data_IF_290908026742
#
_entry.id   IF_290908026742
#
_cell.length_a   1.000
_cell.length_b   1.000
_cell.length_c   1.000
_cell.angle_alpha   90.00
_cell.angle_beta   90.00
_cell.angle_gamma   90.00
#
_symmetry.space_group_name_H-M   'P 1'
#
loop_
_entity.id
_entity.type
_entity.pdbx_description
1 polymer ?
#
# COMPACT_ATOMS: atom_id res chain seq x y z
N UNK A 1 8.38 -3.26 -24.15
CA UNK A 1 7.24 -3.68 -23.47
C UNK A 1 7.47 -3.42 -21.88
N UNK A 2 6.84 -2.88 -21.85
CA UNK A 2 6.38 -2.68 -19.99
C UNK A 2 6.42 -3.99 -19.01
N UNK A 3 7.20 -4.35 -18.30
CA UNK A 3 7.42 -5.78 -17.77
C UNK A 3 6.34 -5.53 -16.69
N UNK A 4 6.18 -7.14 -16.26
CA UNK A 4 4.85 -7.39 -15.34
C UNK A 4 4.92 -6.64 -14.10
N UNK A 5 3.69 -6.31 -13.24
CA UNK A 5 3.93 -4.83 -11.98
C UNK A 5 5.12 -5.42 -10.89
N UNK A 6 5.14 -6.94 -10.59
CA UNK A 6 6.02 -7.61 -9.65
C UNK A 6 7.37 -7.44 -10.18
N UNK A 7 7.81 -7.59 -11.67
CA UNK A 7 9.67 -7.77 -11.88
C UNK A 7 9.66 -5.74 -11.78
N UNK A 8 8.19 -4.57 -12.48
CA UNK A 8 8.89 -3.60 -12.37
C UNK A 8 9.05 -2.90 -10.83
N UNK A 9 8.27 -3.79 -9.77
CA UNK A 9 8.71 -2.88 -8.43
C UNK A 9 9.86 -3.63 -8.17
N UNK A 10 10.57 -5.22 -8.37
CA UNK A 10 11.50 -5.60 -8.06
C UNK A 10 12.51 -4.60 -8.39
N UNK A 11 12.99 -4.29 -9.98
CA UNK A 11 13.51 -3.23 -9.99
C UNK A 11 13.97 -2.07 -9.51
N UNK A 12 12.97 -1.20 -8.76
CA UNK A 12 12.98 -0.18 -8.17
C UNK A 12 13.46 -0.21 -6.95
N UNK A 13 13.49 -1.81 -6.12
CA UNK A 13 13.27 -1.96 -4.85
C UNK A 13 14.39 -0.84 -3.81
N UNK A 14 15.31 -0.67 -4.29
CA UNK A 14 16.47 0.03 -3.40
C UNK A 14 15.78 1.57 -3.52
N UNK A 15 16.10 1.94 -4.78
CA UNK A 15 15.56 3.02 -4.80
C UNK A 15 14.56 3.71 -3.94
N UNK A 16 13.34 2.57 -4.28
CA UNK A 16 12.25 3.24 -3.36
C UNK A 16 12.38 3.11 -1.77
N UNK A 17 13.14 2.07 -1.65
CA UNK A 17 13.64 2.03 0.25
C UNK A 17 14.41 3.45 0.45
N UNK A 18 15.17 4.03 -0.47
CA UNK A 18 16.09 5.06 -0.47
C UNK A 18 14.88 6.66 -0.24
N UNK A 19 14.37 6.32 -1.31
CA UNK A 19 13.96 7.94 -1.97
C UNK A 19 12.81 7.95 -1.43
N UNK A 20 11.51 6.97 -1.12
CA UNK A 20 10.16 6.58 -0.75
C UNK A 20 9.58 6.38 0.84
N UNK A 21 10.71 5.64 1.30
CA UNK A 21 10.43 4.84 2.32
C UNK A 21 10.20 5.77 3.62
N UNK A 22 11.40 6.75 3.62
CA UNK A 22 11.37 7.77 4.56
C UNK A 22 9.90 8.69 5.01
N UNK A 23 9.68 9.11 3.80
CA UNK A 23 8.72 9.64 3.86
C UNK A 23 6.94 8.82 4.01
N UNK A 24 7.58 8.01 3.72
CA UNK A 24 5.96 6.63 4.45
C UNK A 24 6.32 6.03 5.59
N UNK A 25 7.13 6.62 6.39
CA UNK A 25 7.07 5.80 7.55
C UNK A 25 6.16 6.08 8.63
N UNK A 26 5.35 7.82 8.69
CA UNK A 26 4.57 8.41 9.65
C UNK A 26 3.01 7.24 8.97
N UNK A 27 3.09 7.07 8.02
CA UNK A 27 1.84 6.74 7.20
C UNK A 27 1.79 5.45 7.49
N UNK A 28 2.53 4.57 7.51
CA UNK A 28 3.03 3.18 8.26
C UNK A 28 2.80 3.27 9.69
N UNK A 29 3.41 3.85 10.88
CA UNK A 29 2.79 4.47 11.92
C UNK A 29 1.43 4.45 11.82
N UNK A 30 0.89 5.28 11.63
CA UNK A 30 -0.77 5.86 11.72
C UNK A 30 -1.59 4.47 11.08
N UNK A 31 -1.22 3.86 10.19
CA UNK A 31 -1.59 2.25 9.74
C UNK A 31 -1.94 1.30 11.10
N UNK A 32 -0.97 1.22 11.68
CA UNK A 32 -0.54 0.29 12.60
C UNK A 32 -1.01 0.48 13.66
N UNK A 33 -1.25 1.98 13.89
CA UNK A 33 -1.77 2.71 15.21
C UNK A 33 -3.39 2.90 15.20
N UNK A 34 -3.67 3.04 14.04
CA UNK A 34 -5.11 2.91 13.35
C UNK A 34 -5.65 1.70 13.26
N UNK A 35 -5.04 0.64 12.68
CA UNK A 35 -5.02 -0.74 13.21
C UNK A 35 -5.53 -1.71 14.24
N UNK A 36 -5.07 -0.57 15.96
CA UNK A 36 -5.06 -0.78 16.82
C UNK A 36 -4.30 -2.39 17.49
N UNK A 37 -2.80 -2.24 16.54
CA UNK A 37 -1.35 -3.32 16.60
C UNK A 37 -1.02 -3.14 18.51
N UNK A 38 -1.14 -4.06 18.81
CA UNK A 38 -0.49 -3.99 20.31
C UNK A 38 0.27 -5.32 20.41
N UNK A 39 1.07 -5.10 21.72
CA UNK A 39 2.03 -6.23 22.07
C UNK A 39 1.66 -7.70 22.06
N UNK A 40 2.51 -8.59 21.85
CA UNK A 40 2.08 -9.81 21.35
C UNK A 40 1.24 -10.13 20.28
N UNK A 41 0.72 -8.88 19.67
CA UNK A 41 -0.23 -9.20 18.07
C UNK A 41 0.80 -9.94 17.15
N UNK A 42 0.19 -11.20 16.57
CA UNK A 42 1.02 -11.51 15.51
C UNK A 42 0.16 -10.99 14.22
N UNK A 43 1.19 -10.30 13.56
CA UNK A 43 0.86 -9.24 12.56
C UNK A 43 0.85 -9.86 11.02
N UNK A 44 0.20 -9.90 10.32
CA UNK A 44 -0.09 -9.70 8.79
C UNK A 44 0.46 -8.69 7.53
N UNK A 45 1.13 -8.11 7.27
CA UNK A 45 1.38 -6.72 6.18
C UNK A 45 1.38 -7.48 4.87
N UNK A 46 0.88 -7.16 3.89
CA UNK A 46 -0.10 -7.77 2.49
C UNK A 46 0.92 -6.23 1.63
N UNK A 47 1.52 -7.20 0.83
CA UNK A 47 1.93 -6.71 -0.22
C UNK A 47 3.14 -5.38 -0.02
N UNK A 48 3.89 -5.79 1.36
CA UNK A 48 4.52 -5.33 1.91
C UNK A 48 5.62 -4.64 1.57
N UNK A 49 6.24 -4.73 0.65
CA UNK A 49 7.38 -4.00 -0.04
C UNK A 49 8.71 -3.88 0.73
N UNK A 50 9.35 -3.03 1.16
CA UNK A 50 10.40 -3.49 1.82
C UNK A 50 10.04 -2.91 3.69
N UNK A 51 9.11 -3.31 3.93
CA UNK A 51 8.31 -3.88 5.12
C UNK A 51 8.07 -3.01 5.81
N UNK A 52 8.25 -1.85 5.61
CA UNK A 52 8.03 -0.63 6.14
C UNK A 52 6.64 -0.11 7.24
N UNK A 53 5.62 -0.86 7.42
CA UNK A 53 4.22 -1.34 8.17
C UNK A 53 4.95 -2.48 8.48
N UNK A 54 5.50 -3.42 8.13
CA UNK A 54 6.00 -4.65 9.28
C UNK A 54 7.12 -3.86 10.52
N UNK A 55 7.76 -3.19 10.14
CA UNK A 55 8.61 -2.75 11.25
C UNK A 55 8.02 -1.50 12.04
N UNK A 56 7.05 -0.68 11.52
CA UNK A 56 6.45 -0.26 12.64
C UNK A 56 5.41 -0.86 13.28
N UNK A 57 4.87 -2.26 12.90
CA UNK A 57 3.99 -3.00 13.91
C UNK A 57 5.24 -3.86 14.83
N UNK A 58 6.38 -4.01 14.46
CA UNK A 58 7.14 -4.56 15.67
C UNK A 58 7.76 -3.59 16.49
N UNK A 59 7.87 -1.92 15.93
CA UNK A 59 7.68 -1.10 17.23
C UNK A 59 6.64 -0.67 17.57
N UNK A 60 5.56 -0.99 17.30
CA UNK A 60 4.42 -1.03 18.44
C UNK A 60 4.11 -2.11 19.38
N UNK A 61 5.13 -3.34 19.20
CA UNK A 61 4.99 -4.34 19.91
C UNK A 61 4.53 -5.70 19.52
N UNK A 62 3.95 -5.61 18.45
CA UNK A 62 3.83 -7.41 17.20
C UNK A 62 4.66 -8.40 17.94
N UNK A 63 4.41 -9.25 18.01
CA UNK A 63 5.00 -10.46 18.51
C UNK A 63 6.28 -11.06 17.38
N UNK A 64 5.05 -11.26 16.49
CA UNK A 64 5.73 -11.57 14.92
C UNK A 64 5.05 -10.84 13.68
N UNK A 65 5.67 -10.45 12.77
CA UNK A 65 5.54 -9.78 11.77
C UNK A 65 5.40 -10.91 10.21
N UNK A 66 4.36 -11.66 9.40
CA UNK A 66 4.63 -11.49 8.30
C UNK A 66 4.57 -10.93 7.42
N UNK A 67 5.28 -10.48 6.27
CA UNK A 67 5.71 -10.01 5.50
C UNK A 67 5.16 -10.51 4.12
N UNK A 68 3.92 -10.54 3.04
CA UNK A 68 3.60 -10.98 1.84
C UNK A 68 4.27 -9.79 0.71
N UNK A 69 4.66 -10.36 -0.38
CA UNK A 69 5.24 -9.35 -1.42
C UNK A 69 5.16 -10.52 -2.87
N UNK A 70 4.68 -10.12 -4.02
CA UNK A 70 5.37 -10.85 -5.07
C UNK A 70 6.13 -10.28 -5.56
N UNK A 71 6.68 -9.13 -5.33
CA UNK A 71 8.07 -8.33 -5.66
C UNK A 71 9.03 -8.71 -5.27
N UNK A 72 10.08 -10.19 -5.52
CA UNK A 72 10.92 -10.79 -4.97
C UNK A 72 12.10 -9.48 -4.33
N UNK A 73 12.41 -8.68 -5.30
CA UNK A 73 13.76 -7.46 -5.29
C UNK A 73 13.05 -6.70 -3.90
N UNK A 74 11.46 -6.52 -3.09
CA UNK A 74 11.18 -5.74 -2.53
C UNK A 74 11.32 -6.24 -1.02
N UNK A 75 11.02 -7.66 -1.32
CA UNK A 75 11.53 -8.68 -0.32
C UNK A 75 12.89 -8.43 0.11
N UNK A 76 13.50 -8.81 -0.51
CA UNK A 76 15.04 -8.65 -0.43
C UNK A 76 15.35 -7.72 0.27
N UNK A 77 14.98 -6.36 0.02
CA UNK A 77 15.13 -5.42 0.69
C UNK A 77 14.70 -5.09 2.07
N UNK A 78 13.42 -6.00 2.31
CA UNK A 78 12.86 -6.08 3.80
C UNK A 78 13.57 -6.80 4.73
N UNK A 79 14.79 -7.74 3.95
CA UNK A 79 15.15 -8.87 4.59
C UNK A 79 16.59 -7.94 5.01
N UNK A 80 16.94 -7.22 4.08
CA UNK A 80 18.01 -6.24 4.69
C UNK A 80 17.52 -5.34 5.69
N UNK A 81 16.68 -4.99 5.49
CA UNK A 81 16.27 -3.94 6.50
C UNK A 81 16.09 -4.13 8.19
N UNK A 82 15.96 -5.79 7.66
CA UNK A 82 15.13 -6.22 9.43
C UNK A 82 16.65 -7.39 10.10
N UNK A 83 17.47 -7.84 8.88
CA UNK A 83 18.85 -8.16 9.73
C UNK A 83 19.17 -8.03 10.55
N UNK A 84 19.18 -9.53 11.51
CA UNK A 84 19.36 -9.29 12.76
C UNK A 84 18.47 -9.16 13.50
N UNK A 85 17.34 -9.17 13.31
CA UNK A 85 15.81 -8.78 14.36
C UNK A 85 15.50 -9.68 14.09
N UNK A 86 14.48 -10.48 15.27
CA UNK A 86 13.75 -11.13 15.67
C UNK A 86 12.12 -11.16 15.40
N UNK A 87 11.52 -11.97 14.83
CA UNK A 87 9.85 -11.58 14.74
C UNK A 87 9.58 -10.86 13.44
N UNK A 88 10.65 -11.26 12.23
CA UNK A 88 10.12 -11.24 11.18
C UNK A 88 10.07 -12.54 10.00
N UNK A 89 9.25 -12.36 9.23
CA UNK A 89 9.04 -13.33 8.27
C UNK A 89 8.53 -12.69 6.93
N UNK A 90 9.22 -13.10 5.93
CA UNK A 90 9.42 -12.38 4.22
C UNK A 90 8.77 -13.88 3.71
N UNK A 91 7.94 -13.68 3.17
CA UNK A 91 7.36 -14.52 1.65
C UNK A 91 6.78 -14.08 0.36
N UNK A 92 7.22 -15.04 -0.76
CA UNK A 92 6.92 -14.56 -1.61
C UNK A 92 5.51 -14.98 -1.80
N UNK A 93 4.49 -13.81 -2.13
CA UNK A 93 2.78 -14.49 -2.52
C UNK A 93 2.26 -13.62 -2.69
N UNK A 94 0.97 -13.75 -3.60
CA UNK A 94 0.22 -13.22 -3.79
C UNK A 94 -0.91 -12.48 -3.00
N UNK A 95 -1.41 -11.18 -3.18
CA UNK A 95 -2.56 -10.90 -2.21
C UNK A 95 -3.92 -11.35 -2.45
N UNK A 96 -4.10 -12.09 -3.71
CA UNK A 96 -5.37 -12.82 -4.31
C UNK A 96 -5.19 -14.42 -4.10
N UNK A 97 -4.19 -14.61 -3.00
CA UNK A 97 -3.94 -16.32 -2.70
C UNK A 97 -2.57 -16.15 -1.96
N UNK A 98 -3.06 -15.89 -0.75
CA UNK A 98 -1.87 -15.50 0.58
C UNK A 98 -1.08 -16.79 0.71
N UNK A 99 0.09 -17.11 0.82
CA UNK A 99 0.46 -18.31 0.88
C UNK A 99 1.00 -18.81 3.01
N UNK A 100 -0.46 -17.94 3.68
CA UNK A 100 -0.65 -18.44 5.03
C UNK A 100 -1.41 -19.04 5.20
N UNK A 101 -1.95 -19.44 6.58
CA UNK A 101 -2.95 -20.55 7.48
C UNK A 101 -4.11 -19.44 7.77
N UNK A 102 -5.47 -20.47 7.52
CA UNK A 102 -6.37 -19.46 7.63
C UNK A 102 -6.69 -19.20 9.27
N UNK A 103 -6.98 -18.02 9.87
CA UNK A 103 -7.46 -17.85 10.96
C UNK A 103 -5.26 -17.16 11.90
N UNK A 104 -4.79 -17.56 11.46
CA UNK A 104 -3.39 -17.53 11.95
C UNK A 104 -3.00 -16.18 12.56
N UNK A 105 -3.55 -14.66 12.65
CA UNK A 105 -3.09 -13.53 12.47
C UNK A 105 -3.80 -12.84 13.58
N UNK A 106 -3.62 -11.45 14.18
CA UNK A 106 -4.49 -11.08 15.11
C UNK A 106 -5.14 -9.84 14.22
N UNK A 107 -3.94 -9.49 13.70
CA UNK A 107 -3.98 -8.16 12.46
C UNK A 107 -3.79 -8.12 11.02
N UNK A 108 -4.16 -8.14 10.07
CA UNK A 108 -3.83 -7.81 8.83
C UNK A 108 -3.92 -6.48 8.58
N UNK A 109 -2.43 -6.19 7.63
CA UNK A 109 -2.52 -4.60 7.70
C UNK A 109 -2.04 -4.36 6.21
N UNK A 110 -1.95 -3.06 5.29
CA UNK A 110 -1.24 -3.26 3.80
C UNK A 110 -1.30 -1.48 3.52
N UNK A 111 0.04 -1.07 3.63
CA UNK A 111 0.38 0.04 3.36
C UNK A 111 0.86 0.40 1.83
N UNK A 112 -0.64 0.72 1.50
CA UNK A 112 -0.35 1.53 -0.32
C UNK A 112 -0.46 0.10 -1.14
N UNK A 113 -0.56 -0.97 -0.70
CA UNK A 113 0.21 -2.04 -1.62
C UNK A 113 -0.93 -3.01 -2.10
N UNK A 114 -2.24 -3.43 -1.24
CA UNK A 114 -3.16 -4.29 -1.71
C UNK A 114 -4.14 -3.55 -2.75
N UNK A 115 -3.99 -2.01 -2.65
CA UNK A 115 -4.76 -1.04 -3.92
C UNK A 115 -4.19 -1.42 -5.00
N UNK A 116 -3.13 -2.09 -5.18
CA UNK A 116 -2.86 -2.67 -6.50
C UNK A 116 -3.57 -4.00 -7.03
N UNK A 117 -3.54 -4.43 -6.03
CA UNK A 117 -4.50 -5.83 -6.58
C UNK A 117 -5.86 -6.11 -7.51
N UNK A 118 -5.41 -6.51 -8.63
CA UNK A 118 -6.52 -6.60 -9.47
C UNK A 118 -8.06 -7.40 -9.42
N UNK A 119 -8.41 -7.43 -8.38
CA UNK A 119 -9.79 -7.92 -7.78
C UNK A 119 -9.57 -7.90 -6.19
N UNK A 120 -10.62 -6.70 -5.89
CA UNK A 120 -10.50 -6.04 -4.68
C UNK A 120 -11.17 -7.07 -3.48
N UNK A 121 -12.51 -7.51 -4.03
CA UNK A 121 -13.22 -8.76 -3.72
C UNK A 121 -12.18 -9.46 -3.04
N UNK A 122 -11.62 -10.07 -3.70
CA UNK A 122 -11.03 -11.19 -3.73
C UNK A 122 -9.70 -11.32 -2.34
N UNK A 123 -8.72 -9.95 -2.66
CA UNK A 123 -8.08 -9.30 -1.47
C UNK A 123 -8.66 -9.51 0.08
N UNK A 124 -9.72 -8.88 -0.38
CA UNK A 124 -10.62 -8.84 1.06
C UNK A 124 -11.21 -9.70 1.44
N UNK A 125 -11.41 -11.02 0.76
CA UNK A 125 -11.43 -12.61 1.15
C UNK A 125 -10.75 -13.05 2.04
N UNK A 126 -9.46 -12.73 1.18
CA UNK A 126 -7.83 -13.13 1.20
C UNK A 126 -7.45 -12.92 2.80
N UNK A 127 -7.50 -11.24 3.07
CA UNK A 127 -7.63 -10.65 4.60
C UNK A 127 -8.36 -11.46 5.62
N UNK A 128 -9.41 -11.79 5.29
CA UNK A 128 -10.43 -12.28 6.12
C UNK A 128 -10.47 -13.96 6.27
N UNK A 129 -9.69 -14.49 5.27
CA UNK A 129 -9.57 -15.82 5.42
C UNK A 129 -8.19 -15.64 6.37
N UNK A 130 -6.99 -14.90 6.49
CA UNK A 130 -5.37 -14.62 6.78
C UNK A 130 -6.15 -14.27 8.81
N UNK A 131 -7.14 -13.52 8.70
CA UNK A 131 -7.05 -13.06 9.80
C UNK A 131 -8.30 -14.06 11.06
N UNK A 132 -7.83 -13.93 12.15
CA UNK A 132 -8.99 -14.92 13.20
C UNK A 132 -10.30 -14.41 13.10
N UNK A 133 -11.11 -14.89 13.67
CA UNK A 133 -12.65 -14.34 14.20
C UNK A 133 -12.22 -13.12 15.32
N UNK A 134 -12.99 -12.08 14.90
CA UNK A 134 -12.65 -11.57 16.39
C UNK A 134 -11.35 -10.43 15.73
N UNK A 135 -10.60 -10.93 14.89
CA UNK A 135 -9.29 -10.38 14.43
C UNK A 135 -9.49 -8.64 13.95
N UNK A 136 -8.62 -8.06 13.11
CA UNK A 136 -8.46 -6.23 12.38
C UNK A 136 -7.96 -6.67 10.96
N UNK A 137 -8.50 -6.01 10.21
CA UNK A 137 -8.16 -5.52 9.26
C UNK A 137 -8.10 -3.82 8.99
N UNK A 138 -6.51 -3.39 8.05
CA UNK A 138 -6.46 -2.27 8.11
C UNK A 138 -5.50 -1.88 6.61
N UNK A 139 -5.86 -0.88 6.34
CA UNK A 139 -5.23 -0.63 4.81
C UNK A 139 -5.05 0.94 4.97
N UNK A 140 -4.08 1.58 3.89
CA UNK A 140 -3.81 2.91 3.69
C UNK A 140 -3.90 3.00 2.14
N UNK A 141 -4.90 3.88 1.46
CA UNK A 141 -5.10 4.01 0.11
C UNK A 141 -5.06 5.67 -0.50
N UNK A 142 -4.61 6.20 -1.71
CA UNK A 142 -4.60 7.18 -1.71
C UNK A 142 -5.88 7.84 -1.69
N UNK A 143 -6.12 9.03 -0.65
CA UNK A 143 -7.51 9.72 -1.28
C UNK A 143 -7.43 10.04 -2.60
N UNK A 144 -8.79 10.19 -2.82
CA UNK A 144 -9.44 11.11 -4.11
C UNK A 144 -9.73 11.94 -4.02
N UNK A 145 -8.29 12.77 -4.51
CA UNK A 145 -8.39 14.31 -4.64
C UNK A 145 -8.24 14.71 -6.50
N UNK A 146 -8.48 15.81 -6.18
CA UNK A 146 -7.86 16.72 -7.74
C UNK A 146 -6.52 16.76 -7.82
N UNK A 147 -5.59 16.72 -6.76
CA UNK A 147 -4.27 16.86 -7.00
C UNK A 147 -3.92 15.51 -6.86
N UNK A 148 -4.27 14.68 -6.71
CA UNK A 148 -3.62 13.17 -7.08
C UNK A 148 -4.07 12.54 -8.18
N UNK A 149 -5.52 12.87 -8.17
CA UNK A 149 -6.14 12.21 -9.79
C UNK A 149 -5.53 13.40 -10.72
N UNK A 150 -4.88 14.37 -10.74
CA UNK A 150 -4.20 15.19 -11.83
C UNK A 150 -2.68 14.75 -12.14
N UNK A 151 -2.32 14.34 -11.22
CA UNK A 151 -0.93 13.36 -11.22
C UNK A 151 -1.09 12.27 -11.89
N UNK A 152 -1.88 11.60 -11.88
CA UNK A 152 -2.00 10.39 -12.57
C UNK A 152 -2.47 10.15 -13.93
N UNK A 153 -3.48 11.32 -13.69
CA UNK A 153 -4.00 11.69 -15.44
C UNK A 153 -2.56 11.98 -16.59
N UNK A 154 -2.16 12.79 -15.59
CA UNK A 154 -0.74 13.13 -16.47
C UNK A 154 0.29 11.76 -17.02
N UNK A 155 0.78 11.13 -15.85
CA UNK A 155 1.35 9.97 -15.95
C UNK A 155 0.86 9.20 -17.20
N UNK A 156 -0.78 8.86 -17.13
CA UNK A 156 -1.55 8.00 -18.14
C UNK A 156 -1.78 8.85 -19.39
N UNK A 157 -1.02 9.84 -19.52
CA UNK A 157 -1.19 10.48 -20.88
C UNK A 157 0.04 10.03 -21.61
N UNK A 158 1.45 9.79 -20.60
CA UNK A 158 2.62 9.17 -21.14
C UNK A 158 3.11 7.49 -21.37
N UNK A 159 2.37 7.12 -20.41
CA UNK A 159 3.00 5.77 -19.95
C UNK A 159 0.86 4.86 -19.56
N UNK A 160 1.04 4.05 -20.29
CA UNK A 160 -0.40 3.51 -20.43
C UNK A 160 -0.86 2.67 -19.28
N UNK A 161 -2.17 2.97 -19.02
CA UNK A 161 -2.68 2.42 -18.02
C UNK A 161 -2.12 0.65 -17.86
N UNK A 162 -2.03 0.38 -16.73
CA UNK A 162 -2.37 -1.50 -16.19
C UNK A 162 -3.74 -1.74 -16.83
N UNK A 163 -3.72 -2.72 -17.68
CA UNK A 163 -5.46 -3.34 -17.93
C UNK A 163 -5.65 -4.13 -16.36
N UNK A 164 -6.34 -3.44 -15.49
CA UNK A 164 -6.89 -3.80 -14.65
C UNK A 164 -8.48 -3.88 -14.55
N UNK A 165 -9.17 -4.69 -13.99
CA UNK A 165 -10.65 -3.87 -14.19
C UNK A 165 -11.18 -2.51 -13.21
N UNK A 166 -10.34 -2.07 -12.23
CA UNK A 166 -10.36 -0.91 -11.30
C UNK A 166 -8.81 -0.04 -11.03
N UNK A 167 -9.26 1.07 -11.10
CA UNK A 167 -7.98 2.13 -10.68
C UNK A 167 -8.03 2.02 -9.44
N UNK A 168 -6.57 1.79 -8.99
CA UNK A 168 -6.05 1.74 -7.62
C UNK A 168 -6.58 2.92 -6.39
N UNK A 169 -7.10 4.23 -7.45
CA UNK A 169 -7.62 5.09 -6.56
C UNK A 169 -9.37 4.88 -6.20
N UNK A 170 -9.54 4.02 -6.46
CA UNK A 170 -10.86 3.56 -6.36
C UNK A 170 -11.33 2.98 -5.11
N UNK A 171 -10.32 2.91 -4.26
CA UNK A 171 -9.89 2.60 -2.83
C UNK A 171 -9.49 3.75 -1.89
N UNK A 172 -9.58 4.74 -2.08
CA UNK A 172 -9.41 6.15 -2.33
C UNK A 172 -10.56 6.99 -1.65
N UNK A 173 -12.00 6.61 -2.55
CA UNK A 173 -13.00 6.45 -2.47
C UNK A 173 -14.00 6.03 -1.29
N UNK A 174 -14.42 6.85 -0.17
CA UNK A 174 -14.64 6.17 1.02
C UNK A 174 -15.90 5.30 1.15
N UNK A 175 -16.76 5.70 -0.39
CA UNK A 175 -17.77 4.65 0.23
C UNK A 175 -17.19 3.64 -0.39
N UNK A 176 -16.36 3.16 -1.87
CA UNK A 176 -16.04 2.36 -1.94
C UNK A 176 -15.16 1.53 -1.53
N UNK A 177 -14.40 1.99 -0.57
CA UNK A 177 -13.58 1.23 0.34
C UNK A 177 -14.38 0.37 1.53
N UNK A 178 -15.69 1.03 2.02
CA UNK A 178 -16.23 0.89 2.70
C UNK A 178 -17.42 -0.50 1.92
N UNK A 179 -17.67 -0.13 1.18
CA UNK A 179 -18.15 -1.25 0.29
C UNK A 179 -17.73 -2.89 0.02
N UNK A 180 -16.10 -2.65 -0.16
CA UNK A 180 -15.49 -3.58 -0.37
C UNK A 180 -14.91 -4.54 0.93
N UNK A 181 -14.41 -3.51 1.83
CA UNK A 181 -14.02 -4.16 3.08
C UNK A 181 -15.25 -4.57 4.03
N UNK A 182 -16.34 -4.14 3.49
CA UNK A 182 -17.74 -4.34 4.53
C UNK A 182 -18.55 -5.71 4.10
N UNK A 183 -17.91 -6.05 2.67
CA UNK A 183 -18.19 -7.59 2.50
C UNK A 183 -17.68 -8.98 3.50
N UNK A 184 -16.73 -8.35 3.92
CA UNK A 184 -15.80 -9.64 5.19
C UNK A 184 -16.32 -9.09 6.33
N UNK A 185 -15.57 -7.57 6.64
CA UNK A 185 -15.59 -7.11 7.76
C UNK A 185 -16.88 -6.46 8.45
N UNK A 186 -17.14 -5.84 9.80
CA UNK A 186 -17.81 -5.19 9.95
C UNK A 186 -17.31 -3.66 11.19
N UNK A 187 -18.44 -2.94 11.61
CA UNK A 187 -17.51 -1.80 11.83
C UNK A 187 -16.26 -1.12 11.18
N UNK A 188 -16.97 -0.66 10.02
CA UNK A 188 -15.93 -0.25 8.91
C UNK A 188 -15.90 1.24 9.68
N UNK A 189 -14.37 1.83 9.80
CA UNK A 189 -14.11 2.90 9.85
C UNK A 189 -13.42 3.59 9.14
N UNK A 190 -12.95 5.04 8.47
CA UNK A 190 -12.13 5.43 7.61
C UNK A 190 -11.55 7.04 8.38
N UNK A 191 -10.32 7.14 8.23
CA UNK A 191 -10.03 8.48 8.54
C UNK A 191 -9.10 8.79 7.46
N UNK A 192 -9.30 10.18 7.05
CA UNK A 192 -8.14 11.10 5.93
C UNK A 192 -6.39 11.05 7.09
N UNK A 193 -5.34 10.71 6.17
CA UNK A 193 -4.21 10.91 6.60
C UNK A 193 -3.43 11.57 5.49
N UNK A 194 -2.74 13.28 6.18
CA UNK A 194 -2.03 13.96 5.43
C UNK A 194 -0.97 13.02 5.46
N UNK A 195 -0.07 12.67 4.06
CA UNK A 195 0.83 12.37 3.42
C UNK A 195 2.07 12.90 1.92
N UNK A 196 2.20 14.32 2.54
CA UNK A 196 2.74 15.11 2.17
C UNK A 196 4.35 14.36 1.51
N UNK A 197 4.60 15.00 0.30
CA UNK A 197 5.88 14.55 -0.50
C UNK A 197 6.46 15.83 -0.28
N UNK A 198 7.84 16.08 -0.01
CA UNK A 198 9.13 16.83 -0.01
C UNK A 198 10.11 16.78 -1.27
N UNK A 199 10.51 17.75 -1.60
CA UNK A 199 11.54 17.78 -2.73
C UNK A 199 12.40 18.87 -2.74
N UNK A 200 13.79 18.45 -2.88
CA UNK A 200 14.30 19.81 -2.81
C UNK A 200 14.31 20.64 -4.04
N UNK A 201 14.19 20.35 -5.20
CA UNK A 201 13.62 21.12 -6.25
C UNK A 201 12.13 20.32 -6.94
N UNK A 202 12.09 20.74 -7.92
CA UNK A 202 11.01 20.27 -9.18
C UNK A 202 11.20 19.44 -9.72
N UNK A 203 12.82 19.51 -10.37
CA UNK A 203 13.88 18.11 -10.57
C UNK A 203 13.91 17.45 -10.31
N UNK A 204 14.25 17.19 -8.85
CA UNK A 204 14.16 16.25 -8.04
C UNK A 204 12.83 15.47 -7.57
N UNK A 205 11.78 16.40 -7.37
CA UNK A 205 10.45 15.72 -6.87
C UNK A 205 10.17 14.83 -8.48
N UNK A 206 10.12 15.39 -9.43
CA UNK A 206 9.81 14.20 -10.67
C UNK A 206 11.08 13.06 -10.90
N UNK A 207 12.21 13.58 -10.39
CA UNK A 207 13.23 12.60 -10.87
C UNK A 207 13.22 11.29 -9.47
N UNK A 208 12.75 11.42 -8.14
CA UNK A 208 12.32 10.73 -7.44
C UNK A 208 11.69 9.58 -7.40
N UNK A 209 10.21 10.22 -8.02
CA UNK A 209 9.01 9.55 -8.24
C UNK A 209 9.21 8.58 -9.47
N UNK A 210 9.90 9.13 -10.84
CA UNK A 210 10.55 8.32 -11.81
C UNK A 210 10.72 7.41 -11.74
N UNK A 211 12.43 7.62 -10.93
CA UNK A 211 13.00 6.67 -10.71
C UNK A 211 12.26 5.39 -9.66
N UNK A 212 11.70 5.78 -8.32
CA UNK A 212 11.27 5.05 -7.18
C UNK A 212 10.02 4.34 -7.65
N UNK A 213 9.13 4.67 -7.98
CA UNK A 213 8.11 3.83 -8.55
C UNK A 213 7.58 3.49 -9.65
N UNK A 214 7.46 1.74 -9.75
CA UNK A 214 8.22 0.68 -10.28
C UNK A 214 7.62 0.70 -11.96
N UNK A 215 6.27 1.34 -11.89
CA UNK A 215 5.07 1.14 -13.12
C UNK A 215 5.76 2.39 -13.82
N UNK A 216 5.86 4.15 -13.36
CA UNK A 216 6.17 5.07 -13.45
C UNK A 216 7.60 4.71 -13.98
N UNK A 217 8.54 4.58 -13.54
CA UNK A 217 10.22 3.87 -14.02
C UNK A 217 9.98 3.08 -15.47
N UNK A 218 9.16 1.56 -15.27
CA UNK A 218 9.23 0.73 -16.01
C UNK A 218 8.82 1.27 -17.61
N UNK A 219 7.66 2.04 -17.75
CA UNK A 219 6.73 2.78 -18.51
C UNK A 219 8.00 3.69 -19.29
N UNK A 220 8.60 4.90 -18.39
CA UNK A 220 9.26 6.00 -18.77
C UNK A 220 10.99 5.49 -19.68
N UNK A 221 11.36 4.06 -19.17
CA UNK A 221 12.44 3.63 -19.96
C UNK A 221 11.77 3.02 -21.36
N UNK A 222 10.34 2.85 -21.46
CA UNK A 222 10.30 2.97 -23.22
C UNK A 222 9.98 3.30 -23.79
N UNK A 223 10.10 5.07 -23.24
CA UNK A 223 9.56 6.04 -24.37
C UNK A 223 11.06 6.23 -25.10
N UNK A 224 10.74 7.12 -26.10
CA UNK A 224 11.60 7.63 -27.17
C UNK A 224 12.18 8.54 -26.45
N UNK A 225 13.48 9.52 -27.19
CA UNK A 225 14.47 10.85 -25.82
C UNK A 225 13.26 12.02 -26.12
N UNK A 226 12.29 12.47 -27.03
CA UNK A 226 11.76 13.28 -27.50
C UNK A 226 10.04 13.03 -26.56
N UNK A 227 9.70 11.83 -26.75
CA UNK A 227 8.52 11.50 -25.75
C UNK A 227 8.74 11.76 -24.12
N UNK A 228 10.16 11.21 -23.54
CA UNK A 228 10.54 11.22 -22.23
C UNK A 228 10.61 13.15 -22.00
N UNK A 229 11.09 13.75 -22.45
CA UNK A 229 11.42 15.07 -22.70
C UNK A 229 9.90 15.77 -22.44
N UNK A 230 8.82 15.57 -23.63
CA UNK A 230 7.80 15.71 -22.99
C UNK A 230 7.04 15.53 -22.26
N UNK A 231 7.36 14.17 -21.39
CA UNK A 231 6.64 13.98 -20.15
C UNK A 231 7.37 14.59 -19.12
N UNK A 232 9.01 14.78 -19.12
CA UNK A 232 9.78 15.97 -17.86
C UNK A 232 9.10 16.87 -18.17
N UNK A 233 8.84 17.75 -19.08
CA UNK A 233 8.21 18.88 -18.95
C UNK A 233 7.02 18.86 -18.48
N UNK A 234 5.87 17.70 -18.64
CA UNK A 234 4.79 17.88 -18.33
C UNK A 234 4.94 17.55 -16.80
N UNK A 235 5.36 17.13 -16.00
CA UNK A 235 6.11 16.54 -14.87
C UNK A 235 6.39 18.00 -14.11
N UNK A 236 7.52 18.72 -14.88
CA UNK A 236 7.87 19.67 -14.05
C UNK A 236 7.29 20.98 -14.04
N UNK A 237 6.40 21.08 -15.12
CA UNK A 237 4.89 22.11 -14.92
C UNK A 237 4.10 21.79 -13.96
N UNK A 238 3.65 20.41 -13.80
CA UNK A 238 2.69 19.88 -12.77
C UNK A 238 3.19 20.41 -11.09
N UNK A 239 4.76 19.93 -10.93
CA UNK A 239 5.24 20.30 -9.63
C UNK A 239 5.58 21.58 -9.05
N UNK A 240 6.48 22.68 -10.55
CA UNK A 240 6.22 23.75 -10.23
C UNK A 240 5.26 24.83 -9.57
N UNK A 241 3.78 24.08 -9.63
CA UNK A 241 2.50 24.15 -8.90
C UNK A 241 2.56 24.52 -7.54
N UNK A 242 3.79 23.12 -7.04
CA UNK A 242 3.90 23.27 -5.33
C UNK A 242 5.37 23.66 -5.06
N UNK A 243 5.88 24.15 -5.58
CA UNK A 243 7.18 24.80 -5.63
C UNK A 243 7.17 26.27 -4.28
N UNK A 244 7.83 26.20 -3.35
CA UNK A 244 7.75 27.16 -1.97
C UNK A 244 9.21 28.06 -2.67
N UNK A 245 8.67 29.45 -1.94
CA UNK A 245 9.75 30.50 -2.28
C UNK A 245 11.19 29.91 -2.13
N UNK A 246 11.64 29.12 -1.80
CA UNK A 246 13.26 28.65 -1.17
C UNK A 246 13.36 27.47 -2.33
N UNK A 247 12.29 27.24 -3.46
CA UNK A 247 12.70 26.35 -4.37
C UNK A 247 12.45 24.98 -4.05
N UNK A 248 11.83 24.56 -2.93
CA UNK A 248 11.79 22.98 -2.36
C UNK A 248 10.35 23.19 -2.99
N UNK A 249 10.35 21.62 -2.78
CA UNK A 249 8.26 21.23 -3.60
C UNK A 249 7.95 20.41 -2.02
N UNK A 250 6.68 21.07 -1.84
CA UNK A 250 5.40 20.39 -0.83
C UNK A 250 4.34 20.10 -1.95
N UNK A 251 4.48 18.45 -2.41
CA UNK A 251 2.97 18.23 -2.75
C UNK A 251 2.13 17.33 -1.59
N UNK A 252 0.71 18.18 -1.46
CA UNK A 252 -0.05 18.13 -0.31
C UNK A 252 -1.09 16.75 -0.82
N UNK A 253 -0.24 15.60 -0.57
CA UNK A 253 -1.24 14.44 -0.77
C UNK A 253 -1.48 13.73 0.50
N UNK A 254 -2.59 12.98 0.25
CA UNK A 254 -3.31 12.38 1.69
C UNK A 254 -3.70 10.92 1.00
N UNK A 255 -3.96 10.11 1.96
CA UNK A 255 -4.42 8.75 2.46
C UNK A 255 -5.51 8.61 3.02
N UNK A 256 -6.27 8.03 2.26
CA UNK A 256 -7.57 7.34 3.24
C UNK A 256 -7.48 6.14 4.40
N UNK A 257 -6.48 6.00 6.05
CA UNK A 257 -7.09 4.98 6.56
C UNK A 257 -8.22 4.02 6.21
N UNK A 258 -8.72 3.28 6.30
CA UNK A 258 -9.93 2.26 6.18
C UNK A 258 -8.94 0.80 6.88
N UNK A 259 -10.16 0.63 8.06
CA UNK A 259 -10.53 -0.61 8.91
C UNK A 259 -11.74 -1.04 9.37
N UNK A 260 -11.70 -2.33 9.68
CA UNK A 260 -12.88 -3.19 9.92
C UNK A 260 -12.71 -4.43 10.99
N UNK A 261 -13.54 -4.79 12.00
CA UNK A 261 -13.25 -6.18 12.35
C UNK A 261 -14.01 -7.34 11.86
N UNK A 262 -12.98 -8.55 11.62
CA UNK A 262 -13.76 -10.10 11.00
C UNK A 262 -15.08 -10.20 12.22
N UNK A 263 -16.31 -10.94 11.89
CA UNK A 263 -17.21 -10.98 12.64
C UNK A 263 -16.89 -12.23 13.18
N UNK A 264 -16.92 -12.35 14.76
CA UNK A 264 -17.03 -13.62 15.33
C UNK A 264 -18.55 -14.48 15.10
N UNK A 265 -18.31 -15.68 14.49
CA UNK A 265 -19.23 -16.35 14.00
C UNK A 265 -19.95 -16.95 15.57
N UNK A 266 -21.22 -16.60 15.51
CA UNK A 266 -22.50 -16.32 16.73
C UNK A 266 -22.41 -17.85 17.09
N UNK A 267 -22.06 -17.99 18.04
CA UNK A 267 -22.06 -20.02 18.51
C UNK A 267 -23.70 -20.33 18.28
N UNK A 268 -23.92 -21.02 17.58
CA UNK A 268 -25.18 -21.43 17.32
C UNK A 268 -25.59 -22.14 18.47
N UNK A 269 -26.99 -21.52 18.94
CA UNK A 269 -28.29 -21.99 19.72
C UNK A 269 -27.79 -23.35 19.67
N UNK A 270 -27.41 -24.44 20.26
CA UNK A 270 -27.97 -25.64 19.66
C UNK A 270 -29.56 -25.27 20.13
N UNK A 271 -30.84 -25.22 19.08
CA UNK A 271 -32.33 -25.27 19.03
C UNK A 271 -32.68 -26.47 19.89
N UNK A 272 -33.11 -25.97 20.98
CA UNK A 272 -33.90 -26.60 21.98
C UNK A 272 -35.36 -27.27 21.15
N UNK A 273 -35.28 -28.31 20.85
CA UNK A 273 -36.43 -28.97 19.95
C UNK A 273 -37.45 -28.91 21.31
N UNK A 274 -38.64 -27.59 21.46
CA UNK A 274 -39.72 -28.03 21.94
C UNK A 274 -40.00 -29.84 21.43
N UNK A 275 -40.73 -31.08 22.05
CA UNK A 275 -41.51 -31.71 22.09
C UNK A 275 -42.87 -31.28 22.32
#
# INVERSE_FOLDING_TARGET
MIPPMPAAWSTVAREYARSILPGFRPAARALCEFAGIAAGDRVLDIACGPGTAAIEARALGAAEVTGVDDAAGMLAVARELTAGQNGFTFLEGNALDLPVPDGAFDAVISNFGVIFAPDPERAVREMARAVRPGGRAALTAWLESDVTREYYDLVYRHVPRHPAPHDPYDWGVPARAVAWLGREFAGIETRPLAVPFEAPSVTEAWGILNRSTGRVAAGYATLSPEARGAFDEAMFGYFDRFRRDDGTVFWPREALLVRGRRPVPRSGGAGEIFI
#
